data_IF_372379182835
#
_entry.id   IF_372379182835
#
_cell.length_a   1.000
_cell.length_b   1.000
_cell.length_c   1.000
_cell.angle_alpha   90.00
_cell.angle_beta   90.00
_cell.angle_gamma   90.00
#
_symmetry.space_group_name_H-M   'P 1'
#
loop_
_entity.id
_entity.type
_entity.pdbx_description
1 polymer ?
#
# COMPACT_ATOMS: atom_id res chain seq x y z
N UNK A 1 20.51 11.50 9.74
CA UNK A 1 19.07 10.99 9.28
C UNK A 1 18.22 11.54 10.60
N UNK A 2 17.17 12.40 9.91
CA UNK A 2 16.40 12.46 11.25
C UNK A 2 15.24 11.39 10.75
N UNK A 3 14.82 10.51 11.83
CA UNK A 3 14.31 9.30 12.03
C UNK A 3 12.86 10.01 12.74
N UNK A 4 11.71 10.25 11.74
CA UNK A 4 10.66 10.79 12.16
C UNK A 4 10.23 9.71 13.14
N UNK A 5 9.01 10.09 14.84
CA UNK A 5 8.78 8.77 15.77
C UNK A 5 8.06 8.07 15.27
N UNK A 6 7.01 8.42 14.23
CA UNK A 6 6.04 7.71 13.63
C UNK A 6 6.51 6.91 12.08
N UNK A 7 6.54 5.91 11.63
CA UNK A 7 6.38 5.03 10.73
C UNK A 7 6.00 5.35 9.75
N UNK A 8 4.64 5.76 9.48
CA UNK A 8 3.88 6.43 8.61
C UNK A 8 4.43 7.79 7.94
N UNK A 9 5.07 8.68 8.50
CA UNK A 9 5.41 10.16 8.04
C UNK A 9 7.00 9.60 8.02
N UNK A 10 7.88 8.72 8.86
CA UNK A 10 9.30 8.25 7.60
C UNK A 10 8.74 7.64 6.20
N UNK A 11 7.89 6.71 6.23
CA UNK A 11 7.56 6.21 4.90
C UNK A 11 7.01 6.99 3.74
N UNK A 12 6.28 7.96 4.34
CA UNK A 12 5.78 8.95 3.28
C UNK A 12 6.62 10.06 3.20
N UNK A 13 7.89 10.31 4.28
CA UNK A 13 9.11 11.23 3.83
C UNK A 13 10.48 10.34 2.91
N UNK A 14 10.48 9.76 3.20
CA UNK A 14 11.07 9.01 2.22
C UNK A 14 10.95 8.92 0.52
N UNK A 15 9.50 8.28 0.71
CA UNK A 15 8.52 8.70 -0.71
C UNK A 15 8.91 9.67 -1.26
N UNK A 16 8.36 10.67 -0.88
CA UNK A 16 8.31 11.83 -0.82
C UNK A 16 9.97 12.16 -1.57
N UNK A 17 11.27 12.08 -0.61
CA UNK A 17 12.85 12.39 -0.90
C UNK A 17 13.20 11.50 -2.57
N UNK A 18 12.44 10.21 -2.34
CA UNK A 18 13.03 9.56 -3.71
C UNK A 18 12.32 9.68 -4.66
N UNK A 19 11.26 10.95 -4.51
CA UNK A 19 10.53 11.28 -5.76
C UNK A 19 9.60 10.34 -6.46
N UNK A 20 9.21 9.23 -5.73
CA UNK A 20 8.33 8.17 -6.45
C UNK A 20 7.11 8.69 -6.90
N UNK A 21 6.89 7.88 -8.28
CA UNK A 21 5.36 8.22 -8.72
C UNK A 21 4.36 7.91 -7.85
N UNK A 22 3.69 8.51 -7.62
CA UNK A 22 2.48 7.92 -6.88
C UNK A 22 1.47 6.90 -7.58
N UNK A 23 1.69 5.84 -8.11
CA UNK A 23 0.69 4.98 -8.52
C UNK A 23 -0.75 4.97 -7.63
N UNK A 24 -1.72 5.02 -8.16
CA UNK A 24 -2.99 5.65 -8.45
C UNK A 24 -3.85 3.99 -8.81
N UNK A 25 -3.57 3.07 -7.30
CA UNK A 25 -3.98 1.77 -7.96
C UNK A 25 -5.01 1.37 -6.83
N UNK A 26 -6.40 1.17 -7.61
CA UNK A 26 -7.69 1.09 -6.72
C UNK A 26 -8.03 -0.63 -6.93
N UNK A 27 -7.04 -1.15 -7.43
CA UNK A 27 -7.10 -2.89 -6.85
C UNK A 27 -7.25 -3.31 -5.21
N UNK A 28 -6.44 -2.10 -4.21
CA UNK A 28 -6.57 -2.52 -3.15
C UNK A 28 -8.07 -2.44 -2.54
N UNK A 29 -9.12 -1.40 -3.15
CA UNK A 29 -10.31 -1.09 -3.10
C UNK A 29 -11.54 -1.87 -3.37
N UNK A 30 -10.87 -2.93 -4.06
CA UNK A 30 -12.12 -4.21 -4.17
C UNK A 30 -12.74 -4.82 -3.63
N UNK A 31 -13.66 -4.47 -3.35
CA UNK A 31 -14.64 -5.37 -1.92
C UNK A 31 -15.20 -6.69 -2.76
N UNK A 32 -14.62 -7.19 -4.30
CA UNK A 32 -14.33 -8.58 -4.50
C UNK A 32 -12.85 -9.21 -5.07
N UNK A 33 -12.78 -10.46 -3.68
CA UNK A 33 -11.40 -10.76 -4.21
C UNK A 33 -11.72 -11.45 -6.07
N UNK A 34 -10.33 -11.43 -6.39
CA UNK A 34 -9.89 -12.03 -7.67
C UNK A 34 -8.79 -12.90 -7.42
N UNK A 35 -8.67 -13.50 -8.45
CA UNK A 35 -7.20 -14.13 -8.63
C UNK A 35 -6.08 -13.20 -8.77
N UNK A 36 -6.18 -12.10 -9.22
CA UNK A 36 -5.03 -10.88 -9.15
C UNK A 36 -5.02 -9.80 -8.60
N UNK A 37 -5.66 -10.40 -7.19
CA UNK A 37 -5.79 -9.35 -5.86
C UNK A 37 -4.59 -9.49 -5.36
N UNK A 38 -3.68 -8.37 -5.06
CA UNK A 38 -2.67 -8.43 -4.24
C UNK A 38 -2.78 -8.77 -2.75
N UNK A 39 -3.83 -8.92 -2.35
CA UNK A 39 -3.65 -8.95 -1.08
C UNK A 39 -5.78 -9.61 -0.67
N UNK A 40 -5.51 -10.18 0.37
CA UNK A 40 -7.05 -10.66 0.74
C UNK A 40 -7.15 -10.74 2.00
N UNK A 41 -8.66 -9.72 2.72
CA UNK A 41 -8.42 -9.87 4.10
C UNK A 41 -9.80 -10.56 4.55
N UNK A 42 -9.40 -10.99 5.67
CA UNK A 42 -10.53 -11.86 6.08
C UNK A 42 -11.16 -12.85 5.23
N UNK A 43 -10.62 -13.47 4.25
CA UNK A 43 -10.51 -14.73 3.59
C UNK A 43 -9.34 -15.35 2.51
N UNK A 44 -9.39 -16.55 3.09
CA UNK A 44 -8.14 -17.48 2.88
C UNK A 44 -7.17 -17.88 1.45
N UNK A 45 -8.52 -17.54 1.05
CA UNK A 45 -8.28 -17.19 -0.99
C UNK A 45 -9.64 -16.89 -1.37
N UNK A 46 -9.22 -16.25 -2.70
CA UNK A 46 -10.50 -16.15 -3.49
C UNK A 46 -11.22 -17.14 -3.94
N UNK A 47 -12.37 -17.41 -3.96
CA UNK A 47 -12.83 -18.92 -4.63
C UNK A 47 -13.55 -18.44 -6.31
#
# INVERSE_FOLDING_TARGET
>A
LRMFSNEDVTVGAWMLAMNVNHEHNMALCQTTCSSSSIAVWDLPKCS
#
